data_IF_348162308509
#
_entry.id   IF_348162308509
#
_cell.length_a   1.000
_cell.length_b   1.000
_cell.length_c   1.000
_cell.angle_alpha   90.00
_cell.angle_beta   90.00
_cell.angle_gamma   90.00
#
_symmetry.space_group_name_H-M   'P 1'
#
loop_
_entity.id
_entity.type
_entity.pdbx_description
1 polymer ?
#
# COMPACT_ATOMS: atom_id res chain seq x y z
N UNK A 1 19.70 -3.40 29.71
CA UNK A 1 20.66 -4.35 29.26
C UNK A 1 20.35 -3.72 27.69
N UNK A 2 21.44 -3.27 27.06
CA UNK A 2 21.88 -2.59 25.65
C UNK A 2 22.19 -3.85 24.62
N UNK A 3 22.22 -4.37 24.35
CA UNK A 3 22.22 -5.31 23.06
C UNK A 3 22.59 -4.45 21.81
N UNK A 4 23.40 -3.89 21.40
CA UNK A 4 24.19 -2.47 20.69
C UNK A 4 24.33 -3.38 19.05
N UNK A 5 24.88 -4.80 19.20
CA UNK A 5 25.12 -5.36 17.75
C UNK A 5 23.91 -6.04 17.28
N UNK A 6 22.79 -6.67 17.95
CA UNK A 6 21.58 -6.90 17.40
C UNK A 6 20.53 -5.43 17.35
N UNK A 7 20.95 -4.25 18.18
CA UNK A 7 19.69 -3.46 17.55
C UNK A 7 20.45 -2.46 16.63
N UNK A 8 21.16 -2.66 15.92
CA UNK A 8 22.47 -2.35 14.85
C UNK A 8 21.71 -3.04 13.45
N UNK A 9 21.60 -4.74 13.44
CA UNK A 9 21.00 -5.41 12.72
C UNK A 9 19.59 -5.06 12.25
N UNK A 10 18.68 -5.03 13.20
CA UNK A 10 17.57 -4.34 13.40
C UNK A 10 17.19 -2.69 12.56
N UNK A 11 18.23 -1.96 12.76
CA UNK A 11 18.43 -0.58 12.40
C UNK A 11 18.36 -0.98 10.41
N UNK A 12 19.32 -1.24 10.46
CA UNK A 12 20.12 -2.11 8.80
C UNK A 12 18.79 -3.16 8.23
N UNK A 13 17.74 -4.03 8.96
CA UNK A 13 16.74 -5.08 8.29
C UNK A 13 15.88 -3.40 7.94
N UNK A 14 15.25 -2.39 9.03
CA UNK A 14 14.25 -1.52 8.72
C UNK A 14 14.34 -0.70 7.91
N UNK A 15 15.60 0.05 7.27
CA UNK A 15 16.03 0.78 6.29
C UNK A 15 16.12 0.13 5.45
N UNK A 16 16.94 -0.91 5.32
CA UNK A 16 16.97 -1.69 4.21
C UNK A 16 14.89 -1.81 3.40
N UNK A 17 13.81 -2.56 4.45
CA UNK A 17 12.55 -2.66 4.15
C UNK A 17 12.01 -0.99 3.51
N UNK A 18 12.52 -0.05 4.84
CA UNK A 18 12.04 1.22 4.13
C UNK A 18 12.30 1.77 2.92
N UNK A 19 13.15 1.55 2.38
CA UNK A 19 14.01 1.90 1.24
C UNK A 19 13.43 1.41 -0.33
N UNK A 20 13.50 -0.14 0.11
CA UNK A 20 12.65 -1.15 -0.80
C UNK A 20 11.38 -0.57 -1.07
N UNK A 21 10.71 -0.14 0.24
CA UNK A 21 9.37 0.01 -0.32
C UNK A 21 9.20 1.72 -0.97
N UNK A 22 9.92 2.30 -0.46
CA UNK A 22 9.48 3.82 -1.16
C UNK A 22 10.10 3.31 -2.89
N UNK A 23 11.02 2.81 -3.20
CA UNK A 23 11.44 2.09 -4.48
C UNK A 23 10.20 1.64 -5.07
N UNK A 24 9.31 0.83 -4.44
CA UNK A 24 8.35 0.32 -5.09
C UNK A 24 7.16 1.33 -5.33
N UNK A 25 6.53 1.98 -4.29
CA UNK A 25 5.66 3.20 -4.53
C UNK A 25 6.24 4.03 -5.67
N UNK A 26 7.42 4.67 -6.09
CA UNK A 26 8.03 5.23 -6.90
C UNK A 26 7.65 4.45 -8.27
N UNK A 27 8.23 3.11 -8.22
CA UNK A 27 8.34 2.25 -9.48
C UNK A 27 6.64 2.42 -9.74
N UNK A 28 5.64 1.67 -8.87
CA UNK A 28 4.49 1.74 -9.27
C UNK A 28 3.21 3.11 -9.55
N UNK A 29 4.23 4.12 -9.60
CA UNK A 29 3.33 5.30 -10.24
C UNK A 29 2.60 6.05 -9.22
N UNK A 30 2.45 5.20 -7.77
CA UNK A 30 1.67 5.37 -6.59
C UNK A 30 1.82 6.68 -5.70
N UNK A 31 2.96 7.49 -6.14
CA UNK A 31 2.92 8.65 -5.33
C UNK A 31 2.14 10.12 -5.90
N UNK A 32 1.28 10.56 -4.87
CA UNK A 32 0.79 11.48 -5.64
C UNK A 32 0.92 12.78 -4.97
N UNK A 33 1.05 12.77 -3.69
CA UNK A 33 1.39 14.72 -2.59
C UNK A 33 3.09 13.59 -2.03
N UNK A 34 3.66 12.61 -2.17
CA UNK A 34 4.70 12.01 -1.33
C UNK A 34 4.37 11.90 0.22
N UNK A 35 2.88 12.05 0.38
CA UNK A 35 2.93 11.91 2.17
C UNK A 35 3.24 10.91 2.59
N UNK A 36 3.25 9.30 1.93
CA UNK A 36 2.78 8.54 2.02
C UNK A 36 4.54 8.16 1.97
N UNK A 37 5.61 8.04 1.29
CA UNK A 37 6.25 8.11 1.02
C UNK A 37 7.54 8.74 2.06
N UNK A 38 6.79 9.57 2.53
CA UNK A 38 7.36 10.81 3.66
C UNK A 38 7.42 9.95 4.94
N UNK A 39 6.10 9.72 5.21
CA UNK A 39 5.97 9.16 6.49
C UNK A 39 6.64 7.57 6.77
N UNK A 40 6.90 7.08 5.81
CA UNK A 40 7.65 5.81 6.25
C UNK A 40 8.85 6.25 6.95
N UNK A 41 9.03 5.93 8.11
CA UNK A 41 10.13 5.80 9.32
C UNK A 41 9.93 4.29 10.01
N UNK A 42 10.71 4.18 11.15
CA UNK A 42 11.09 2.83 12.21
C UNK A 42 11.45 3.44 13.01
N UNK A 43 10.96 3.02 14.54
CA UNK A 43 11.23 3.17 16.16
C UNK A 43 11.55 1.76 16.40
N UNK A 44 12.52 1.33 16.97
CA UNK A 44 13.27 0.72 17.81
C UNK A 44 12.75 0.87 19.28
N UNK A 45 12.37 0.29 19.91
CA UNK A 45 11.58 0.30 21.49
C UNK A 45 11.99 -0.69 22.30
N UNK A 46 13.70 -0.70 22.76
CA UNK A 46 14.63 -1.52 23.86
C UNK A 46 12.93 -1.73 24.90
N UNK A 47 13.14 -2.97 25.69
CA UNK A 47 11.40 -3.23 26.92
C UNK A 47 13.02 -4.04 27.59
N UNK A 48 12.57 -4.25 28.94
CA UNK A 48 13.23 -5.62 29.94
C UNK A 48 13.64 -6.52 29.33
N UNK A 49 12.18 -7.35 28.69
CA UNK A 49 12.47 -8.55 28.38
C UNK A 49 12.29 -8.60 26.47
N UNK A 50 12.63 -7.33 25.64
CA UNK A 50 12.19 -7.68 24.30
C UNK A 50 12.83 -6.63 23.87
N UNK A 51 12.73 -6.40 22.54
CA UNK A 51 13.06 -5.38 21.29
C UNK A 51 11.84 -5.26 20.30
N UNK A 52 11.19 -4.04 20.34
CA UNK A 52 10.28 -4.42 19.43
C UNK A 52 10.74 -2.83 18.48
N UNK A 53 10.33 -3.69 17.23
CA UNK A 53 10.77 -2.88 15.92
C UNK A 53 9.05 -2.24 15.33
N UNK A 54 8.70 -1.33 15.30
CA UNK A 54 8.07 -0.59 14.69
C UNK A 54 7.79 0.22 13.42
N UNK A 55 7.14 -0.26 12.79
CA UNK A 55 7.24 0.53 11.49
C UNK A 55 6.09 1.29 11.47
N UNK A 56 6.04 2.96 10.93
CA UNK A 56 5.02 4.02 11.07
C UNK A 56 4.74 4.57 9.54
N UNK A 57 3.87 4.24 9.37
CA UNK A 57 3.73 5.17 7.81
C UNK A 57 1.92 5.74 8.19
N UNK A 58 1.55 6.48 7.12
CA UNK A 58 0.14 7.09 7.11
C UNK A 58 -0.94 6.13 7.34
N UNK A 59 -1.51 6.01 7.76
CA UNK A 59 -3.16 5.03 7.99
C UNK A 59 -3.47 4.47 6.77
N UNK A 60 -3.48 4.70 5.89
CA UNK A 60 -4.13 5.11 4.20
C UNK A 60 -2.96 3.95 3.81
N UNK A 61 -1.74 3.57 4.27
CA UNK A 61 -0.62 3.32 3.40
C UNK A 61 -0.77 1.50 3.81
N UNK A 62 -2.12 1.10 4.85
CA UNK A 62 -2.26 -0.26 4.76
C UNK A 62 -3.40 -0.69 3.64
N UNK A 63 -3.68 0.08 3.70
CA UNK A 63 -5.25 -0.14 2.11
C UNK A 63 -4.04 0.43 0.87
N UNK A 64 -3.27 0.96 0.67
CA UNK A 64 -2.49 0.99 -0.55
C UNK A 64 -1.71 0.01 -0.76
N UNK A 65 -0.99 -0.92 0.97
CA UNK A 65 -0.38 -2.35 0.00
C UNK A 65 -1.31 -3.15 0.04
N UNK A 66 -1.91 -3.44 1.05
CA UNK A 66 -3.14 -5.07 0.66
C UNK A 66 -4.09 -4.56 -0.15
N UNK A 67 -4.47 -3.31 -0.58
CA UNK A 67 -5.91 -3.08 -1.39
C UNK A 67 -7.20 -3.20 -0.75
N UNK A 68 -8.11 -3.09 -1.36
CA UNK A 68 -9.17 -3.09 -0.90
C UNK A 68 -10.12 -3.59 -1.68
N UNK A 69 -11.17 -4.35 -0.86
CA UNK A 69 -12.22 -4.99 -1.90
C UNK A 69 -13.06 -4.34 -2.50
N UNK A 70 -13.89 -4.10 -3.70
CA UNK A 70 -14.81 -3.90 -3.94
C UNK A 70 -15.98 -4.77 -3.17
N UNK A 71 -17.34 -3.79 -3.65
CA UNK A 71 -18.81 -3.82 -3.12
C UNK A 71 -19.15 -5.48 -4.18
N UNK A 72 -19.36 -4.81 -5.17
CA UNK A 72 -19.90 -5.59 -6.20
C UNK A 72 -19.50 -5.51 -7.64
N UNK A 73 -18.31 -6.21 -8.53
CA UNK A 73 -18.07 -5.70 -9.86
C UNK A 73 -18.63 -6.36 -10.63
N UNK A 74 -20.09 -6.96 -10.77
CA UNK A 74 -20.73 -6.79 -11.23
C UNK A 74 -22.26 -6.12 -11.48
N UNK A 75 -22.08 -5.24 -10.58
CA UNK A 75 -22.88 -3.85 -10.55
C UNK A 75 -22.27 -3.11 -11.50
N UNK A 76 -21.07 -3.18 -12.09
CA UNK A 76 -20.16 -2.18 -13.49
C UNK A 76 -21.53 -2.93 -14.54
N UNK A 77 -21.26 -1.66 -15.42
CA UNK A 77 -21.49 -1.79 -16.31
C UNK A 77 -20.92 -3.09 -17.24
N UNK A 78 -22.26 -4.05 -18.03
CA UNK A 78 -21.54 -5.04 -18.28
C UNK A 78 -21.05 -4.70 -19.85
N UNK A 79 -20.29 -5.43 -20.58
CA UNK A 79 -20.47 -5.71 -22.03
C UNK A 79 -21.50 -6.08 -22.75
N UNK A 80 -21.97 -5.26 -23.76
CA UNK A 80 -23.19 -5.33 -24.49
C UNK A 80 -22.91 -5.57 -26.06
N UNK A 81 -23.72 -6.18 -26.69
CA UNK A 81 -24.01 -6.06 -28.08
C UNK A 81 -24.78 -5.25 -28.79
N UNK A 82 -24.46 -4.61 -29.66
CA UNK A 82 -25.27 -3.85 -30.89
C UNK A 82 -25.60 -4.69 -31.60
N UNK A 83 -27.43 -4.31 -31.98
CA UNK A 83 -27.69 -4.65 -33.49
C UNK A 83 -26.73 -5.18 -34.12
N UNK A 84 -26.44 -5.96 -35.17
CA UNK A 84 -24.94 -6.37 -35.79
C UNK A 84 -24.02 -6.73 -35.70
N UNK A 85 -24.05 -7.79 -34.28
CA UNK A 85 -22.62 -8.48 -33.79
C UNK A 85 -21.88 -7.51 -33.31
N UNK A 86 -21.84 -6.12 -33.81
CA UNK A 86 -20.67 -5.29 -32.59
C UNK A 86 -20.27 -5.19 -31.07
N UNK A 87 -19.78 -6.03 -30.71
CA UNK A 87 -19.54 -5.71 -29.26
C UNK A 87 -19.16 -4.37 -28.91
N UNK A 88 -19.99 -3.87 -27.67
CA UNK A 88 -19.42 -2.34 -27.15
C UNK A 88 -18.96 -3.01 -25.48
N UNK A 89 -17.74 -2.13 -25.50
CA UNK A 89 -16.66 -2.59 -24.13
C UNK A 89 -17.73 -1.77 -23.34
N UNK A 90 -17.81 -2.71 -22.12
CA UNK A 90 -18.34 -2.52 -21.00
C UNK A 90 -17.35 -2.05 -20.29
N UNK A 91 -17.11 -1.87 -18.74
CA UNK A 91 -16.58 -0.95 -17.97
C UNK A 91 -15.44 -1.65 -17.58
N UNK A 92 -13.75 -1.66 -17.87
CA UNK A 92 -13.14 -2.46 -17.68
C UNK A 92 -12.51 -3.59 -16.71
N UNK A 93 -13.68 -3.00 -15.69
CA UNK A 93 -13.62 -4.00 -14.22
C UNK A 93 -14.77 -4.42 -14.22
N UNK A 94 -16.03 -4.76 -15.20
CA UNK A 94 -17.00 -5.86 -15.12
C UNK A 94 -16.46 -6.83 -14.85
N UNK A 95 -17.28 -7.53 -13.16
CA UNK A 95 -16.70 -9.17 -13.04
C UNK A 95 -15.52 -9.40 -12.55
N UNK A 96 -14.80 -8.18 -12.49
CA UNK A 96 -13.21 -8.24 -12.09
C UNK A 96 -12.69 -7.82 -10.81
N UNK A 97 -12.96 -8.59 -9.50
CA UNK A 97 -12.51 -8.08 -7.85
C UNK A 97 -11.25 -7.47 -7.96
N UNK A 98 -10.87 -6.39 -8.09
CA UNK A 98 -9.18 -6.13 -7.96
C UNK A 98 -8.18 -6.61 -6.53
N UNK A 99 -8.78 -6.23 -5.53
CA UNK A 99 -8.27 -7.01 -3.94
C UNK A 99 -8.80 -8.36 -3.83
N UNK A 100 -8.98 -9.46 -4.20
CA UNK A 100 -9.89 -10.47 -3.85
C UNK A 100 -9.35 -11.07 -2.68
N UNK A 101 -7.68 -11.19 -2.02
CA UNK A 101 -7.47 -11.40 -0.86
C UNK A 101 -7.04 -10.10 -0.03
N UNK A 102 -7.74 -9.24 -0.09
CA UNK A 102 -7.47 -8.27 0.82
C UNK A 102 -8.35 -8.58 2.09
N UNK A 103 -7.84 -8.21 3.31
CA UNK A 103 -8.93 -8.12 4.75
C UNK A 103 -9.79 -6.89 4.62
N UNK A 104 -9.22 -5.87 4.14
CA UNK A 104 -10.38 -4.79 3.90
C UNK A 104 -11.32 -4.39 2.57
N UNK A 105 -12.81 -3.89 3.21
CA UNK A 105 -13.77 -3.99 1.85
C UNK A 105 -14.42 -2.58 2.48
N UNK A 106 -14.85 -2.20 1.11
CA UNK A 106 -15.14 -1.13 1.46
C UNK A 106 -16.53 -1.08 1.92
N UNK A 107 -16.98 -0.40 2.94
CA UNK A 107 -18.34 -0.12 3.78
C UNK A 107 -19.56 -0.32 3.13
N UNK A 108 -20.75 -0.37 3.60
CA UNK A 108 -22.27 0.02 2.91
C UNK A 108 -22.50 1.12 2.14
N UNK A 109 -21.63 2.39 3.06
CA UNK A 109 -21.86 3.76 3.19
C UNK A 109 -21.47 4.40 1.83
N UNK A 110 -21.74 4.88 1.14
CA UNK A 110 -21.17 5.76 -0.03
C UNK A 110 -20.28 6.78 0.96
N UNK A 111 -19.31 6.72 1.40
CA UNK A 111 -18.25 7.68 1.58
C UNK A 111 -18.48 9.18 0.73
N UNK A 112 -18.07 10.30 1.42
CA UNK A 112 -18.37 11.49 1.20
C UNK A 112 -16.68 11.56 0.37
N UNK A 113 -16.04 10.67 1.46
CA UNK A 113 -14.14 10.95 1.41
C UNK A 113 -14.02 10.29 0.54
N UNK A 114 -14.50 9.41 -0.34
CA UNK A 114 -13.87 8.79 -1.72
C UNK A 114 -14.03 9.89 -2.88
N UNK A 115 -14.94 10.20 -2.88
CA UNK A 115 -15.23 11.61 -4.09
C UNK A 115 -14.53 12.92 -4.27
N UNK A 116 -13.80 13.59 -2.39
CA UNK A 116 -12.87 14.10 -2.47
C UNK A 116 -12.09 13.68 -2.73
N UNK A 117 -11.10 12.59 -2.42
CA UNK A 117 -9.89 12.26 -2.70
C UNK A 117 -9.57 11.94 -4.37
N UNK A 118 -10.55 11.33 -4.94
CA UNK A 118 -10.84 11.17 -6.22
C UNK A 118 -10.74 12.66 -7.47
N UNK A 119 -11.28 13.58 -6.87
CA UNK A 119 -11.19 15.06 -6.92
C UNK A 119 -9.77 15.99 -7.09
N UNK A 120 -9.86 15.29 -5.53
CA UNK A 120 -7.70 15.74 -5.35
C UNK A 120 -6.78 15.24 -6.33
N UNK A 121 -6.83 13.94 -6.35
CA UNK A 121 -6.02 12.92 -7.20
C UNK A 121 -6.15 12.93 -8.78
N UNK A 122 -7.56 13.71 -9.46
CA UNK A 122 -7.71 13.76 -10.61
C UNK A 122 -7.06 15.19 -11.35
N UNK A 123 -7.16 16.15 -10.34
CA UNK A 123 -6.23 17.63 -10.42
C UNK A 123 -4.78 17.31 -10.52
N UNK A 124 -4.36 16.62 -9.63
CA UNK A 124 -2.81 16.47 -8.78
C UNK A 124 -2.37 15.23 -10.04
N UNK A 125 -2.71 14.56 -10.97
CA UNK A 125 -2.50 13.60 -11.93
C UNK A 125 -2.82 14.32 -13.16
N UNK A 126 -3.33 15.61 -13.25
CA UNK A 126 -3.70 16.45 -14.77
C UNK A 126 -4.44 15.78 -15.57
N UNK A 127 -5.12 14.81 -15.05
CA UNK A 127 -6.39 13.90 -15.56
C UNK A 127 -6.88 14.68 -16.60
N UNK A 128 -7.03 14.41 -18.01
CA UNK A 128 -7.21 14.98 -19.36
C UNK A 128 -8.91 14.35 -18.79
N UNK A 129 -9.82 15.77 -19.04
CA UNK A 129 -10.95 15.46 -19.61
C UNK A 129 -11.68 14.23 -20.82
N UNK A 130 -12.37 13.20 -20.34
CA UNK A 130 -12.75 12.27 -21.34
C UNK A 130 -13.97 12.67 -22.18
N UNK A 131 -14.15 12.61 -23.47
CA UNK A 131 -15.37 12.89 -24.60
C UNK A 131 -16.43 11.83 -24.55
N UNK A 132 -17.71 12.41 -24.42
CA UNK A 132 -18.54 11.79 -25.40
C UNK A 132 -18.88 11.20 -26.68
N UNK A 133 -19.62 10.68 -27.19
CA UNK A 133 -20.43 9.69 -28.14
C UNK A 133 -19.85 11.33 -29.34
N UNK A 134 -20.34 11.95 -29.02
CA UNK A 134 -20.28 13.40 -30.01
C UNK A 134 -19.29 14.08 -29.84
N UNK A 135 -18.20 14.04 -29.39
CA UNK A 135 -16.95 14.70 -29.15
C UNK A 135 -16.81 15.79 -28.07
N UNK A 136 -17.84 15.53 -26.81
CA UNK A 136 -17.85 16.97 -26.23
C UNK A 136 -17.37 16.68 -24.66
N UNK A 137 -16.89 17.07 -23.95
CA UNK A 137 -16.01 16.65 -22.76
C UNK A 137 -17.18 16.52 -21.74
N UNK A 138 -17.41 15.43 -21.34
CA UNK A 138 -18.36 14.97 -19.91
C UNK A 138 -17.29 16.06 -18.89
N UNK A 139 -18.60 16.86 -17.92
CA UNK A 139 -18.07 17.12 -16.87
C UNK A 139 -17.48 16.79 -15.41
N UNK A 140 -16.65 17.42 -15.45
CA UNK A 140 -15.49 16.84 -14.23
C UNK A 140 -16.14 16.00 -13.33
N UNK A 141 -17.67 16.45 -12.52
CA UNK A 141 -18.36 15.98 -11.90
C UNK A 141 -18.58 14.51 -12.52
N UNK A 142 -18.98 14.21 -13.51
CA UNK A 142 -19.62 12.73 -14.46
C UNK A 142 -18.33 12.13 -14.10
N UNK A 143 -17.01 12.77 -14.36
CA UNK A 143 -15.91 11.66 -14.88
C UNK A 143 -15.34 11.43 -13.37
N UNK A 144 -15.64 11.68 -12.28
CA UNK A 144 -15.17 11.58 -10.43
C UNK A 144 -16.40 10.28 -10.63
N UNK A 145 -17.41 10.64 -10.64
CA UNK A 145 -18.60 9.87 -10.52
C UNK A 145 -17.93 8.31 -10.86
N UNK A 146 -18.12 8.29 -12.28
CA UNK A 146 -17.52 6.90 -12.83
C UNK A 146 -16.08 6.42 -12.76
N UNK A 147 -14.83 6.88 -12.19
CA UNK A 147 -14.34 6.95 -11.04
C UNK A 147 -14.62 6.10 -10.15
N UNK A 148 -14.77 6.96 -9.51
CA UNK A 148 -15.30 6.36 -7.81
C UNK A 148 -16.15 5.31 -7.42
N UNK A 149 -17.42 5.94 -8.69
CA UNK A 149 -18.20 3.85 -8.62
C UNK A 149 -17.28 3.00 -9.28
N UNK A 150 -16.54 3.09 -9.91
CA UNK A 150 -15.32 1.50 -10.63
C UNK A 150 -14.31 1.17 -9.42
N UNK A 151 -14.17 2.39 -8.87
CA UNK A 151 -13.33 1.65 -7.52
C UNK A 151 -14.24 1.31 -6.29
N UNK A 152 -15.37 1.78 -5.84
CA UNK A 152 -16.25 1.76 -5.26
C UNK A 152 -16.81 0.20 -5.55
N UNK A 153 -17.04 -0.39 -6.57
CA UNK A 153 -17.38 -1.78 -6.85
C UNK A 153 -16.23 -2.67 -7.55
N UNK A 154 -15.41 -2.28 -7.54
CA UNK A 154 -14.27 -3.42 -8.15
C UNK A 154 -13.07 -3.01 -7.49
N UNK A 155 -12.74 -2.30 -6.39
CA UNK A 155 -11.85 -2.27 -5.23
C UNK A 155 -10.75 -1.49 -5.70
N UNK A 156 -9.66 -1.69 -4.73
CA UNK A 156 -8.71 -0.98 -5.06
C UNK A 156 -7.47 -1.92 -5.30
N UNK A 157 -6.79 -2.28 -5.99
CA UNK A 157 -5.96 -2.78 -6.16
C UNK A 157 -4.86 -2.70 -5.10
N UNK A 158 -4.11 -4.29 -4.66
CA UNK A 158 -2.96 -3.98 -3.35
C UNK A 158 -1.77 -3.81 -4.29
N UNK A 159 -0.88 -3.17 -4.12
CA UNK A 159 0.38 -2.54 -4.22
C UNK A 159 1.26 -3.23 -3.82
N UNK A 160 1.15 -3.99 -2.56
CA UNK A 160 2.19 -4.85 -2.05
C UNK A 160 3.67 -4.40 -1.51
N UNK A 161 4.01 -2.74 -1.60
CA UNK A 161 5.02 -2.31 -1.66
C UNK A 161 5.74 -2.22 -0.45
N UNK A 162 5.01 -2.39 1.08
CA UNK A 162 5.77 -2.99 1.96
C UNK A 162 6.00 -4.41 2.63
N UNK A 163 4.72 -4.99 2.02
CA UNK A 163 4.54 -6.70 2.47
C UNK A 163 5.76 -7.24 1.72
N UNK A 164 5.92 -7.14 0.10
CA UNK A 164 7.26 -7.37 -0.48
C UNK A 164 8.55 -7.46 0.11
N UNK A 165 8.76 -6.19 0.20
CA UNK A 165 10.27 -5.76 0.71
C UNK A 165 10.81 -6.52 2.06
N UNK A 166 9.21 -6.86 2.90
CA UNK A 166 9.60 -6.98 4.46
C UNK A 166 9.36 -8.36 4.21
N UNK A 167 8.72 -9.23 3.54
CA UNK A 167 9.02 -11.03 3.49
C UNK A 167 10.26 -10.90 2.67
N UNK A 168 10.98 -10.26 1.60
CA UNK A 168 12.15 -10.70 1.16
C UNK A 168 13.36 -10.86 2.20
N UNK A 169 13.24 -9.76 2.75
CA UNK A 169 14.59 -9.35 3.28
C UNK A 169 14.39 -10.07 5.22
N UNK A 170 13.55 -10.61 5.71
CA UNK A 170 13.02 -11.42 6.79
C UNK A 170 13.89 -12.46 6.53
N UNK A 171 13.77 -13.13 5.13
CA UNK A 171 14.22 -14.76 4.34
C UNK A 171 15.88 -14.74 5.13
N UNK A 172 16.78 -13.30 5.28
CA UNK A 172 17.93 -13.29 5.64
C UNK A 172 18.34 -12.65 6.52
N UNK A 173 17.30 -12.35 7.06
CA UNK A 173 17.71 -11.15 8.34
C UNK A 173 17.69 -12.27 9.70
N UNK A 174 16.85 -13.17 9.87
CA UNK A 174 16.98 -13.97 11.12
C UNK A 174 18.56 -14.26 11.07
N UNK A 175 19.32 -15.23 10.51
CA UNK A 175 20.26 -15.43 10.49
C UNK A 175 21.61 -14.55 11.39
N UNK A 176 21.92 -13.30 10.53
CA UNK A 176 21.89 -12.63 11.13
C UNK A 176 21.74 -11.49 12.06
N UNK A 177 20.42 -11.71 12.71
CA UNK A 177 20.03 -11.62 13.97
C UNK A 177 20.67 -12.04 14.98
N UNK A 178 20.60 -13.44 14.96
CA UNK A 178 21.10 -14.15 15.81
C UNK A 178 22.50 -14.27 16.13
N UNK A 179 23.88 -14.51 14.63
CA UNK A 179 24.88 -13.84 15.03
C UNK A 179 25.04 -12.54 15.32
N UNK A 180 24.35 -11.60 15.63
CA UNK A 180 24.63 -10.20 16.44
C UNK A 180 24.20 -10.37 17.76
N UNK A 181 23.20 -11.05 17.72
CA UNK A 181 22.81 -11.15 19.27
C UNK A 181 23.60 -12.23 20.43
N UNK A 182 24.00 -13.43 19.56
CA UNK A 182 25.41 -14.64 20.24
C UNK A 182 26.71 -13.47 20.39
N UNK A 183 26.83 -12.27 20.03
CA UNK A 183 27.93 -11.51 20.02
C UNK A 183 27.84 -10.78 21.04
N UNK A 184 26.53 -9.90 21.29
CA UNK A 184 26.42 -9.26 22.39
C UNK A 184 26.40 -10.14 23.63
N UNK A 185 25.65 -11.14 23.61
CA UNK A 185 25.70 -12.40 24.54
C UNK A 185 27.15 -12.35 25.22
N UNK A 186 28.30 -12.89 24.45
CA UNK A 186 29.63 -13.16 24.49
C UNK A 186 30.15 -12.13 24.98
N UNK A 187 29.92 -10.99 24.75
CA UNK A 187 30.43 -9.66 25.36
C UNK A 187 30.54 -9.51 26.51
N UNK A 188 28.90 -9.60 26.90
CA UNK A 188 28.52 -9.14 28.57
C UNK A 188 29.15 -10.47 29.12
N UNK A 189 29.51 -11.48 28.84
CA UNK A 189 30.02 -12.75 29.57
C UNK A 189 31.33 -12.54 29.62
N UNK A 190 32.13 -11.87 29.00
CA UNK A 190 33.54 -11.41 29.27
C UNK A 190 33.53 -10.69 29.98
N UNK A 191 32.91 -9.49 29.99
CA UNK A 191 32.52 -7.85 30.63
C UNK A 191 32.49 -8.67 32.68
N UNK A 192 33.49 -8.41 32.68
CA UNK A 192 33.40 -8.81 34.48
C UNK A 192 33.07 -8.18 35.47
N UNK A 193 31.97 -8.79 36.32
CA UNK A 193 31.83 -7.72 36.98
C UNK A 193 32.47 -6.33 37.93
N UNK A 194 31.96 -5.38 37.10
CA UNK A 194 32.83 -4.41 37.62
C UNK A 194 32.62 -4.57 39.53
N UNK A 195 33.98 -4.02 40.89
CA UNK A 195 33.77 -4.82 42.00
C UNK A 195 33.06 -3.46 42.59
#
# INVERSE_FOLDING_TARGET
>A
MTFKKMEKELGLFAEGVISLARKNLRRKKKITTGQLLKSLTYKITPTKDSTILNFIMRDYGIFVDKGVKGKDPYSLPAPKTKKGGKKLKGAKWYGIQRAPNSPYQFGANKSSGLRKAINKWTVQKNIKGVRDARGRFLPRKSMQFMMGRSIYLAGLEATMFFTDPYNKLLKGFAKKFFDAFTIDIDNKLLEKPKK
#
